data_IF_903882371240
#
_entry.id   IF_903882371240
#
_cell.length_a   1.000
_cell.length_b   1.000
_cell.length_c   1.000
_cell.angle_alpha   90.00
_cell.angle_beta   90.00
_cell.angle_gamma   90.00
#
_symmetry.space_group_name_H-M   'P 1'
#
loop_
_entity.id
_entity.type
_entity.pdbx_description
1 polymer ?
#
# COMPACT_ATOMS: atom_id res chain seq x y z
N UNK A 1 43.51 -38.06 23.95
CA UNK A 1 42.99 -36.64 24.52
C UNK A 1 42.69 -35.37 23.88
N UNK A 2 42.08 -35.39 23.24
CA UNK A 2 42.03 -33.77 22.09
C UNK A 2 41.16 -33.15 22.63
N UNK A 3 41.77 -32.18 22.76
CA UNK A 3 41.61 -31.13 23.74
C UNK A 3 40.54 -30.55 22.78
N UNK A 4 38.99 -30.07 23.25
CA UNK A 4 38.11 -29.22 22.11
C UNK A 4 38.73 -27.68 22.84
N UNK A 5 38.99 -27.13 22.09
CA UNK A 5 39.63 -25.50 22.21
C UNK A 5 38.18 -24.66 22.18
N UNK A 6 37.34 -24.36 22.82
CA UNK A 6 35.93 -23.21 23.13
C UNK A 6 36.39 -22.31 21.65
N UNK A 7 35.97 -22.29 20.20
CA UNK A 7 36.06 -21.86 19.37
C UNK A 7 34.78 -20.74 19.21
N UNK A 8 35.00 -20.08 20.66
CA UNK A 8 34.06 -19.12 20.52
C UNK A 8 34.54 -18.05 19.46
N UNK A 9 33.26 -17.65 18.90
CA UNK A 9 33.63 -16.53 17.71
C UNK A 9 34.11 -15.43 18.37
N UNK A 10 35.60 -14.79 18.20
CA UNK A 10 36.45 -13.56 19.12
C UNK A 10 35.91 -13.01 17.48
N UNK A 11 34.82 -11.84 18.14
CA UNK A 11 34.57 -10.65 17.78
C UNK A 11 35.56 -9.21 18.54
N UNK A 12 35.92 -9.04 17.76
CA UNK A 12 37.34 -7.54 18.16
C UNK A 12 36.34 -6.69 19.01
N UNK A 13 36.28 -6.61 20.55
CA UNK A 13 36.24 -5.82 21.47
C UNK A 13 36.14 -4.54 21.92
N UNK A 14 36.80 -4.14 20.22
CA UNK A 14 37.26 -2.83 19.69
C UNK A 14 36.68 -2.43 18.71
N UNK A 15 35.62 -2.46 18.02
CA UNK A 15 35.11 -1.52 16.44
C UNK A 15 34.98 -0.34 17.49
N UNK A 16 35.47 0.86 17.10
CA UNK A 16 35.34 2.15 17.45
C UNK A 16 33.95 2.88 17.15
N UNK A 17 33.54 3.30 18.15
CA UNK A 17 32.42 4.46 18.08
C UNK A 17 32.35 5.05 16.48
N UNK A 18 31.48 4.63 15.87
CA UNK A 18 30.90 4.80 14.04
C UNK A 18 31.00 3.56 13.15
N UNK A 19 31.91 2.49 13.87
CA UNK A 19 31.67 1.26 12.80
C UNK A 19 30.37 0.61 12.34
N UNK A 20 30.20 0.22 10.93
CA UNK A 20 29.03 -0.35 10.86
C UNK A 20 28.85 -1.48 11.10
N UNK A 21 29.60 -2.15 11.49
CA UNK A 21 29.47 -3.45 12.94
C UNK A 21 29.52 -3.02 14.06
N UNK A 22 28.47 -4.02 14.97
CA UNK A 22 28.66 -3.65 15.94
C UNK A 22 28.48 -5.17 16.75
N UNK A 23 29.04 -5.61 17.92
CA UNK A 23 28.65 -6.82 18.52
C UNK A 23 28.25 -6.86 20.27
N UNK A 24 27.17 -7.57 20.74
CA UNK A 24 26.82 -7.76 22.13
C UNK A 24 27.04 -8.94 22.38
N UNK A 25 28.44 -9.45 23.82
CA UNK A 25 28.02 -10.73 23.61
C UNK A 25 27.49 -10.95 25.37
N UNK A 26 26.39 -12.03 25.60
CA UNK A 26 25.65 -12.12 26.39
C UNK A 26 25.98 -13.92 26.86
N UNK A 27 25.95 -14.39 28.10
CA UNK A 27 26.65 -15.86 27.87
C UNK A 27 27.37 -16.31 26.93
N UNK A 28 26.65 -16.87 26.28
CA UNK A 28 26.86 -17.81 25.25
C UNK A 28 26.60 -17.49 23.66
N UNK A 29 25.84 -16.39 23.89
CA UNK A 29 25.27 -15.96 22.68
C UNK A 29 26.05 -14.41 22.36
N UNK A 30 26.19 -14.41 20.76
CA UNK A 30 26.74 -13.55 20.67
C UNK A 30 25.18 -12.85 19.27
N UNK A 31 25.23 -11.68 19.96
CA UNK A 31 24.21 -10.60 18.30
C UNK A 31 25.55 -9.88 17.69
N UNK A 32 25.89 -9.83 16.42
CA UNK A 32 26.42 -9.34 15.50
C UNK A 32 25.44 -8.42 14.99
N UNK A 33 25.16 -6.95 14.78
CA UNK A 33 24.41 -6.34 14.06
C UNK A 33 25.58 -5.06 12.86
N UNK A 34 25.00 -5.40 11.92
CA UNK A 34 25.45 -4.71 10.57
C UNK A 34 24.38 -3.86 9.72
N UNK A 35 25.18 -2.46 9.82
CA UNK A 35 24.04 -1.33 9.22
C UNK A 35 25.11 -0.92 7.42
N UNK A 36 23.84 -1.06 6.81
CA UNK A 36 24.11 -0.42 5.19
C UNK A 36 25.91 -1.09 5.01
N UNK A 37 26.29 -2.58 5.01
CA UNK A 37 26.96 -3.21 4.43
C UNK A 37 27.83 -2.23 3.49
N UNK A 38 29.06 -2.29 3.25
CA UNK A 38 29.85 -2.19 2.51
C UNK A 38 30.60 -3.24 2.11
N UNK A 39 31.23 -3.48 1.05
CA UNK A 39 32.14 -4.66 0.50
C UNK A 39 33.16 -5.11 1.88
N UNK A 40 33.78 -4.05 2.58
CA UNK A 40 34.62 -4.03 3.51
C UNK A 40 34.10 -4.85 4.67
N UNK A 41 32.76 -5.02 4.70
CA UNK A 41 31.98 -4.93 6.22
C UNK A 41 32.05 -6.74 5.46
N UNK A 42 31.07 -6.96 4.49
CA UNK A 42 31.32 -8.08 4.08
C UNK A 42 32.14 -9.19 3.88
N UNK A 43 33.60 -8.57 3.46
CA UNK A 43 34.90 -9.33 3.80
C UNK A 43 35.40 -9.97 4.79
N UNK A 44 34.51 -9.05 5.88
CA UNK A 44 34.72 -9.20 7.25
C UNK A 44 33.93 -10.64 7.77
N UNK A 45 32.58 -10.68 7.83
CA UNK A 45 31.86 -11.70 7.88
C UNK A 45 32.49 -13.07 6.86
N UNK A 46 33.42 -12.89 5.84
CA UNK A 46 33.32 -13.97 4.60
C UNK A 46 34.62 -14.49 6.14
N UNK A 47 35.59 -13.90 6.53
CA UNK A 47 36.63 -14.17 7.19
C UNK A 47 36.16 -14.61 8.30
N UNK A 48 35.34 -14.15 9.17
CA UNK A 48 35.36 -14.87 10.41
C UNK A 48 34.15 -15.46 10.68
N UNK A 49 32.87 -15.89 9.51
CA UNK A 49 31.94 -16.65 9.66
C UNK A 49 32.23 -17.81 8.52
N UNK A 50 31.63 -18.87 8.39
CA UNK A 50 31.14 -19.73 7.74
C UNK A 50 30.49 -19.48 6.33
N UNK A 51 29.97 -18.44 6.27
CA UNK A 51 29.13 -18.10 5.60
C UNK A 51 29.46 -18.39 4.07
N UNK A 52 28.19 -18.86 3.48
CA UNK A 52 28.53 -18.74 1.80
C UNK A 52 27.99 -17.46 1.35
N UNK A 53 29.10 -17.60 -0.15
CA UNK A 53 29.06 -16.42 -0.92
C UNK A 53 28.38 -15.78 -1.71
N UNK A 54 27.30 -16.15 -1.73
CA UNK A 54 25.95 -16.22 -2.34
C UNK A 54 25.25 -15.60 -1.46
N UNK A 55 24.76 -16.14 0.28
CA UNK A 55 24.23 -15.65 0.96
C UNK A 55 24.99 -13.87 1.33
N UNK A 56 25.83 -13.78 1.34
CA UNK A 56 26.26 -12.69 1.33
C UNK A 56 26.35 -11.51 0.18
N UNK A 57 26.42 -11.79 -1.13
CA UNK A 57 26.05 -11.32 -2.36
C UNK A 57 24.85 -10.60 -1.84
N UNK A 58 23.41 -11.47 -1.58
CA UNK A 58 22.46 -11.53 -1.13
C UNK A 58 21.59 -10.48 -0.26
N UNK A 59 22.67 -9.86 0.59
CA UNK A 59 22.68 -9.46 1.78
C UNK A 59 22.84 -7.57 1.63
N UNK A 60 23.59 -7.55 0.24
CA UNK A 60 23.97 -6.67 -0.42
C UNK A 60 23.14 -6.27 -1.77
N UNK A 61 22.72 -7.03 -2.47
CA UNK A 61 21.55 -7.38 -3.53
C UNK A 61 20.32 -6.63 -3.02
N UNK A 62 19.95 -5.36 -3.94
CA UNK A 62 18.43 -4.83 -3.66
C UNK A 62 17.58 -5.37 -3.64
N UNK A 63 15.97 -5.27 -3.17
CA UNK A 63 14.92 -6.06 -3.97
C UNK A 63 15.11 -7.26 -4.12
N UNK A 64 15.58 -8.21 -3.16
CA UNK A 64 16.04 -10.20 -3.40
C UNK A 64 14.38 -10.40 -2.93
N UNK A 65 13.94 -11.80 -3.31
CA UNK A 65 12.72 -12.27 -2.51
C UNK A 65 12.97 -12.86 -1.13
N UNK A 66 11.96 -13.02 -0.07
CA UNK A 66 12.24 -13.55 0.54
C UNK A 66 12.41 -14.72 1.01
N UNK A 67 13.15 -15.17 1.53
CA UNK A 67 13.79 -16.63 1.67
C UNK A 67 14.62 -17.39 3.04
N UNK A 68 14.75 -18.88 2.89
CA UNK A 68 15.01 -19.38 4.28
C UNK A 68 15.98 -20.22 3.70
N UNK A 69 17.04 -20.87 3.75
CA UNK A 69 18.31 -21.65 3.40
C UNK A 69 18.61 -21.84 4.25
N UNK A 70 19.05 -22.99 4.36
CA UNK A 70 19.94 -23.82 5.35
C UNK A 70 21.19 -23.83 4.69
N UNK A 71 22.36 -23.99 5.21
CA UNK A 71 24.07 -24.04 5.15
C UNK A 71 24.10 -25.45 4.88
N UNK A 72 24.78 -25.90 3.53
CA UNK A 72 25.35 -27.07 2.99
C UNK A 72 25.61 -28.47 4.28
N UNK A 73 26.30 -27.62 5.42
CA UNK A 73 26.77 -28.38 6.48
C UNK A 73 25.57 -28.37 8.13
N UNK A 74 24.82 -27.59 7.62
CA UNK A 74 23.69 -27.44 8.76
C UNK A 74 24.39 -26.53 9.94
N UNK A 75 25.64 -25.80 9.67
CA UNK A 75 26.11 -24.74 10.64
C UNK A 75 25.28 -23.53 10.96
N UNK A 76 24.34 -22.99 10.00
CA UNK A 76 23.56 -21.68 9.98
C UNK A 76 21.88 -21.96 9.34
N UNK A 77 21.06 -21.07 9.46
CA UNK A 77 20.06 -20.79 8.77
C UNK A 77 20.59 -18.93 7.98
N UNK A 78 20.29 -18.95 7.05
CA UNK A 78 19.88 -17.78 6.10
C UNK A 78 18.49 -17.42 6.42
N UNK A 79 18.23 -16.14 6.57
CA UNK A 79 16.73 -16.16 6.36
C UNK A 79 17.06 -14.41 5.43
N UNK A 80 16.26 -13.93 4.67
CA UNK A 80 16.58 -12.97 4.20
C UNK A 80 14.74 -12.56 4.36
N UNK A 81 14.17 -11.51 4.88
CA UNK A 81 12.94 -10.87 4.98
C UNK A 81 12.69 -9.93 4.12
N UNK A 82 11.69 -9.04 3.80
CA UNK A 82 11.19 -7.72 3.53
C UNK A 82 10.36 -7.13 4.57
N UNK A 83 10.49 -6.33 5.28
CA UNK A 83 9.37 -5.88 5.88
C UNK A 83 8.92 -4.64 5.97
N UNK A 84 7.75 -3.63 6.29
CA UNK A 84 7.79 -3.04 6.40
C UNK A 84 7.91 -2.04 7.63
N UNK A 85 8.30 -0.82 7.48
CA UNK A 85 8.75 -0.36 8.49
C UNK A 85 7.83 1.06 8.45
N UNK A 86 7.42 1.54 10.13
CA UNK A 86 6.47 3.00 9.94
C UNK A 86 7.57 4.02 10.56
N UNK A 87 7.99 5.08 10.09
CA UNK A 87 8.48 6.01 10.36
C UNK A 87 7.71 7.28 10.82
N UNK A 88 7.28 7.56 11.96
CA UNK A 88 7.10 8.90 12.84
C UNK A 88 7.53 9.72 12.53
N UNK A 89 7.55 11.28 12.43
CA UNK A 89 6.49 11.68 12.37
C UNK A 89 5.68 11.55 10.85
N UNK A 90 6.06 11.57 9.73
CA UNK A 90 5.92 11.21 8.64
C UNK A 90 4.72 10.47 7.97
N UNK A 91 4.64 9.46 8.47
CA UNK A 91 3.53 8.68 8.55
C UNK A 91 3.90 8.08 6.83
N UNK A 92 5.36 7.27 6.76
CA UNK A 92 5.87 7.08 5.63
C UNK A 92 6.27 5.88 5.61
N UNK A 93 5.48 4.53 4.71
CA UNK A 93 5.76 3.37 5.27
C UNK A 93 7.32 3.03 3.93
N UNK A 94 8.20 2.39 4.60
CA UNK A 94 9.23 1.87 3.85
C UNK A 94 9.47 0.49 3.90
N UNK A 95 9.92 0.41 2.98
CA UNK A 95 10.51 -1.34 2.72
C UNK A 95 11.89 -1.62 3.03
N UNK A 96 12.25 -2.44 4.23
CA UNK A 96 13.27 -3.32 4.67
C UNK A 96 13.63 -4.14 4.18
N UNK A 97 15.30 -4.50 3.66
CA UNK A 97 15.62 -5.89 3.21
C UNK A 97 16.49 -6.14 4.74
N UNK A 98 16.26 -7.38 5.70
CA UNK A 98 16.84 -7.80 6.44
C UNK A 98 17.38 -9.01 6.35
N UNK A 99 18.79 -9.27 6.67
CA UNK A 99 19.00 -10.71 6.27
C UNK A 99 19.56 -10.99 7.65
N UNK A 100 19.38 -12.14 8.41
CA UNK A 100 19.67 -13.00 9.19
C UNK A 100 20.86 -13.95 8.72
N UNK A 101 21.46 -14.52 9.73
CA UNK A 101 22.41 -15.53 9.94
C UNK A 101 22.20 -16.09 11.39
N UNK A 102 21.34 -17.16 11.43
CA UNK A 102 21.38 -18.20 13.13
C UNK A 102 21.81 -19.13 12.76
N UNK A 103 23.10 -18.66 13.52
CA UNK A 103 24.19 -19.92 14.45
C UNK A 103 23.45 -20.69 15.87
N UNK A 104 24.08 -21.52 16.52
CA UNK A 104 23.88 -22.04 17.67
C UNK A 104 24.06 -21.06 18.62
N UNK A 105 25.28 -20.20 18.77
CA UNK A 105 25.96 -19.73 19.12
C UNK A 105 26.16 -17.92 18.98
N UNK A 106 25.58 -17.76 17.91
CA UNK A 106 25.38 -16.37 17.29
C UNK A 106 24.22 -16.01 16.45
N UNK A 107 23.55 -14.85 16.52
CA UNK A 107 22.50 -14.00 15.46
C UNK A 107 23.31 -13.03 14.69
N UNK A 108 23.32 -12.91 13.32
CA UNK A 108 24.09 -11.67 12.87
C UNK A 108 22.70 -11.40 11.75
N UNK A 109 22.55 -9.96 11.96
CA UNK A 109 21.25 -8.89 11.67
C UNK A 109 22.31 -8.49 10.71
N UNK A 110 22.10 -7.86 9.68
CA UNK A 110 22.54 -7.01 8.29
C UNK A 110 21.04 -6.40 7.91
N UNK A 111 21.21 -4.78 7.79
CA UNK A 111 20.31 -4.56 7.03
C UNK A 111 20.64 -2.86 6.89
N UNK A 112 19.86 -2.06 5.99
CA UNK A 112 20.35 -1.02 6.24
C UNK A 112 19.80 0.07 6.95
N UNK A 113 20.28 1.54 6.54
CA UNK A 113 19.75 2.38 7.64
C UNK A 113 18.63 2.71 8.00
N UNK A 114 17.40 2.13 7.32
CA UNK A 114 15.97 2.78 7.54
C UNK A 114 15.20 1.42 7.96
N UNK A 115 15.93 0.71 8.61
CA UNK A 115 15.09 0.01 10.23
C UNK A 115 15.77 0.40 11.39
N UNK A 116 14.63 1.22 11.88
CA UNK A 116 15.25 1.98 13.11
C UNK A 116 14.71 1.12 14.42
N UNK A 117 14.24 -0.07 14.36
CA UNK A 117 13.37 -0.88 15.07
C UNK A 117 14.66 -1.86 15.54
N UNK A 118 15.23 -2.31 14.80
CA UNK A 118 16.64 -3.11 14.98
C UNK A 118 18.01 -2.76 15.28
N UNK A 119 18.35 -1.02 15.00
CA UNK A 119 18.91 -0.20 15.68
C UNK A 119 18.84 0.00 17.10
N UNK A 120 17.56 0.51 17.44
CA UNK A 120 17.09 1.03 18.63
C UNK A 120 16.96 -0.35 19.85
N UNK A 121 16.63 -1.38 19.53
CA UNK A 121 16.67 -2.66 20.29
C UNK A 121 18.06 -2.77 20.05
N UNK A 122 19.17 -2.82 19.62
CA UNK A 122 20.54 -3.39 19.92
C UNK A 122 21.14 -2.32 20.39
N UNK A 123 20.78 -0.88 20.57
CA UNK A 123 21.59 0.38 21.77
C UNK A 123 20.52 -0.20 22.45
N UNK A 124 19.56 -0.99 23.52
CA UNK A 124 18.61 -0.50 24.46
C UNK A 124 19.19 -2.25 24.72
N UNK A 125 19.83 -2.97 23.84
CA UNK A 125 20.44 -4.52 24.77
C UNK A 125 22.06 -4.03 24.92
N UNK A 126 22.59 -3.05 24.71
CA UNK A 126 23.75 -2.77 24.86
C UNK A 126 23.92 -1.96 26.20
N UNK A 127 22.69 -0.96 26.05
CA UNK A 127 22.73 0.16 27.45
C UNK A 127 22.09 -0.52 28.59
N UNK A 128 20.98 -1.26 28.42
CA UNK A 128 20.34 -1.63 29.47
C UNK A 128 20.58 -3.57 29.57
N UNK A 129 21.24 -3.58 31.14
CA UNK A 129 20.93 -5.30 31.31
C UNK A 129 20.20 -5.78 31.36
N UNK A 130 19.12 -5.58 32.02
CA UNK A 130 17.50 -6.11 31.96
C UNK A 130 17.12 -6.54 30.66
N UNK A 131 17.04 -5.32 29.58
CA UNK A 131 16.70 -5.96 28.22
C UNK A 131 17.71 -6.42 27.70
N UNK A 132 18.99 -6.59 27.43
CA UNK A 132 19.87 -7.54 27.51
C UNK A 132 19.81 -9.16 27.77
N UNK A 133 19.15 -9.32 29.19
CA UNK A 133 19.21 -10.84 29.80
C UNK A 133 17.59 -11.04 29.45
N UNK A 134 17.11 -10.14 29.31
CA UNK A 134 15.10 -10.49 28.57
C UNK A 134 15.49 -10.96 26.52
N UNK A 135 16.25 -10.85 26.21
CA UNK A 135 16.10 -11.11 24.46
C UNK A 135 17.54 -12.16 24.40
N UNK A 136 18.44 -11.71 24.92
CA UNK A 136 19.83 -12.69 24.81
C UNK A 136 19.98 -13.89 25.66
N UNK A 137 18.94 -14.21 26.32
CA UNK A 137 19.26 -15.32 27.58
C UNK A 137 19.57 -16.94 27.16
N UNK A 138 18.62 -16.85 26.59
CA UNK A 138 18.04 -18.38 26.19
C UNK A 138 18.90 -18.90 25.19
N UNK A 139 18.88 -18.52 23.97
CA UNK A 139 19.51 -19.18 22.54
C UNK A 139 19.21 -17.96 21.54
N UNK A 140 20.15 -18.16 20.43
CA UNK A 140 20.35 -17.58 19.27
C UNK A 140 18.65 -17.28 18.51
N UNK A 141 18.25 -18.37 18.80
CA UNK A 141 16.73 -18.37 17.96
C UNK A 141 15.60 -17.68 19.12
N UNK A 142 16.17 -17.37 20.52
CA UNK A 142 14.88 -16.55 20.83
C UNK A 142 15.41 -15.32 20.96
N UNK A 143 16.49 -15.14 20.42
CA UNK A 143 16.97 -13.63 20.30
C UNK A 143 16.27 -13.01 18.48
N UNK A 144 16.54 -14.16 17.82
CA UNK A 144 15.45 -14.07 16.48
C UNK A 144 14.40 -13.50 16.25
N UNK A 145 13.73 -14.16 17.63
CA UNK A 145 12.06 -14.61 17.96
C UNK A 145 11.94 -13.22 18.32
N UNK A 146 12.66 -12.62 19.08
CA UNK A 146 12.38 -11.50 19.95
C UNK A 146 12.02 -10.32 18.72
N UNK A 147 13.99 -10.32 17.96
CA UNK A 147 14.03 -9.36 16.72
C UNK A 147 12.09 -9.33 16.02
N UNK A 148 12.25 -10.45 15.38
CA UNK A 148 11.02 -10.73 14.81
C UNK A 148 9.40 -10.43 15.27
N UNK A 149 9.47 -10.13 16.56
CA UNK A 149 8.04 -10.06 16.87
C UNK A 149 8.05 -8.37 17.07
N UNK A 150 9.45 -8.06 17.41
CA UNK A 150 9.19 -6.26 17.72
C UNK A 150 9.00 -5.72 16.46
N UNK A 151 9.43 -6.56 15.05
CA UNK A 151 9.35 -5.86 14.02
C UNK A 151 7.76 -6.05 12.97
N UNK A 152 7.26 -7.11 13.47
CA UNK A 152 6.22 -7.76 13.15
C UNK A 152 5.27 -6.27 14.10
N UNK A 153 5.19 -6.10 15.15
CA UNK A 153 4.47 -4.65 15.72
C UNK A 153 4.65 -4.05 14.94
N UNK A 154 5.32 -3.78 14.55
CA UNK A 154 5.30 -2.47 13.38
C UNK A 154 4.23 -2.32 12.21
N UNK A 155 3.47 -3.76 11.96
CA UNK A 155 2.91 -3.66 11.10
C UNK A 155 1.22 -3.36 11.78
N UNK A 156 1.06 -3.17 12.73
CA UNK A 156 -0.28 -2.91 13.53
C UNK A 156 -0.84 -1.05 13.25
N UNK A 157 0.31 -0.10 13.94
CA UNK A 157 0.16 0.99 13.19
C UNK A 157 -0.13 1.34 11.73
N UNK A 158 0.90 0.61 10.75
CA UNK A 158 0.94 0.46 9.24
C UNK A 158 -0.78 0.49 9.03
N UNK A 159 -1.27 -0.79 9.32
CA UNK A 159 -2.67 -1.36 9.19
C UNK A 159 -3.54 -0.29 9.82
N UNK A 160 -3.46 0.16 11.04
CA UNK A 160 -4.44 1.25 11.47
C UNK A 160 -4.21 3.20 10.69
N UNK A 161 -3.49 3.05 10.28
CA UNK A 161 -3.02 4.21 8.64
C UNK A 161 -3.80 3.67 7.61
N UNK A 162 -3.21 2.66 7.27
CA UNK A 162 -4.36 2.49 5.93
C UNK A 162 -5.73 2.05 6.19
N UNK A 163 -6.65 1.21 7.29
CA UNK A 163 -7.95 1.77 7.26
C UNK A 163 -8.57 2.95 7.35
N UNK A 164 -7.75 4.07 8.76
CA UNK A 164 -8.28 5.24 8.66
C UNK A 164 -7.76 5.82 6.88
N UNK A 165 -6.94 5.74 6.04
CA UNK A 165 -6.94 6.44 4.88
C UNK A 165 -7.91 5.34 4.25
N UNK A 166 -8.32 4.74 4.02
CA UNK A 166 -10.12 3.81 3.80
C UNK A 166 -11.04 4.97 3.74
N UNK A 167 -11.13 5.09 5.39
CA UNK A 167 -12.32 5.71 6.01
C UNK A 167 -12.53 7.43 5.00
N UNK A 168 -11.28 7.96 5.53
CA UNK A 168 -10.86 9.25 4.39
C UNK A 168 -11.23 9.20 3.21
N UNK A 169 -11.35 8.35 2.56
CA UNK A 169 -11.46 7.92 1.10
C UNK A 169 -12.88 7.88 0.78
N UNK A 170 -13.66 7.15 1.44
CA UNK A 170 -15.13 6.77 1.48
C UNK A 170 -15.62 8.39 1.55
N UNK A 171 -15.32 9.15 2.45
CA UNK A 171 -15.98 10.88 2.61
C UNK A 171 -15.65 11.31 0.90
N UNK A 172 -14.45 11.22 0.41
CA UNK A 172 -14.31 11.73 -0.54
C UNK A 172 -15.21 11.48 -2.10
N UNK A 173 -15.48 10.35 -2.02
CA UNK A 173 -15.80 9.32 -2.99
C UNK A 173 -17.15 9.70 -3.13
N UNK A 174 -17.85 9.65 -1.86
CA UNK A 174 -19.22 10.29 -1.71
C UNK A 174 -19.91 11.61 -1.67
N UNK A 175 -18.73 12.48 -1.92
CA UNK A 175 -19.00 13.60 -1.78
C UNK A 175 -19.26 14.20 -3.72
N UNK A 176 -20.36 14.65 -3.58
CA UNK A 176 -20.33 14.73 -5.29
C UNK A 176 -19.90 16.33 -5.79
N UNK A 177 -19.01 16.70 -5.15
CA UNK A 177 -18.37 18.25 -5.05
C UNK A 177 -16.85 17.69 -5.67
N UNK A 178 -16.51 16.31 -5.33
CA UNK A 178 -14.72 16.01 -5.64
C UNK A 178 -14.55 14.98 -6.09
N UNK A 179 -13.29 15.01 -7.16
CA UNK A 179 -13.58 13.28 -7.49
C UNK A 179 -12.50 13.14 -6.38
N UNK A 180 -12.83 11.33 -6.58
CA UNK A 180 -11.64 10.72 -5.86
C UNK A 180 -10.72 10.16 -6.65
N UNK A 181 -10.40 9.85 -7.29
CA UNK A 181 -10.09 8.96 -8.42
C UNK A 181 -8.28 9.15 -7.93
N UNK A 182 -7.82 10.26 -7.44
CA UNK A 182 -6.25 10.12 -7.12
C UNK A 182 -6.12 9.91 -6.08
N UNK A 183 -6.97 9.77 -5.29
CA UNK A 183 -7.04 9.51 -3.98
C UNK A 183 -7.14 8.10 -3.83
N UNK A 184 -7.86 7.34 -3.93
CA UNK A 184 -8.57 5.84 -4.10
C UNK A 184 -6.66 5.16 -4.74
N UNK A 185 -6.98 5.93 -6.15
CA UNK A 185 -4.95 5.50 -6.40
C UNK A 185 -3.92 4.98 -6.06
N UNK A 186 -4.08 6.83 -5.51
CA UNK A 186 -3.12 6.22 -4.14
C UNK A 186 -3.03 5.49 -3.15
N UNK A 187 -3.80 5.29 -2.47
CA UNK A 187 -4.32 4.44 -1.58
C UNK A 187 -4.21 2.79 -2.05
N UNK A 188 -4.93 2.57 -3.41
CA UNK A 188 -4.91 1.50 -4.12
C UNK A 188 -3.49 0.69 -3.91
N UNK A 189 -2.64 2.00 -4.52
CA UNK A 189 -0.91 1.54 -4.84
C UNK A 189 -0.51 1.21 -3.45
N UNK A 190 -0.91 1.59 -2.71
CA UNK A 190 -0.37 1.63 -1.08
C UNK A 190 -0.23 0.17 -0.64
N UNK A 191 -1.56 -0.14 -0.53
CA UNK A 191 -2.33 -1.14 -0.07
C UNK A 191 -1.62 -2.77 -1.06
N UNK A 192 -1.33 -2.34 -2.75
CA UNK A 192 -0.58 -3.49 -3.22
C UNK A 192 0.86 -3.16 -2.82
N UNK A 193 1.61 -2.32 -2.65
CA UNK A 193 2.33 -2.33 -2.22
C UNK A 193 2.81 -3.06 -0.94
N UNK A 194 1.93 -3.04 0.30
CA UNK A 194 2.04 -4.16 1.24
C UNK A 194 1.72 -5.16 1.70
N UNK A 195 1.03 -6.05 0.32
CA UNK A 195 0.86 -7.03 0.15
C UNK A 195 1.75 -7.70 -1.04
N UNK A 196 2.91 -7.23 -1.71
CA UNK A 196 3.85 -7.63 -2.05
C UNK A 196 4.92 -7.93 -1.58
N UNK A 197 4.66 -7.36 -0.13
CA UNK A 197 5.39 -7.69 0.90
C UNK A 197 5.67 -8.46 2.24
N UNK A 198 4.00 -8.17 2.50
CA UNK A 198 3.14 -9.30 3.35
C UNK A 198 2.56 -10.77 3.31
N UNK A 199 2.84 -11.00 1.75
CA UNK A 199 2.48 -12.07 1.09
C UNK A 199 3.25 -13.10 1.07
N UNK A 200 4.78 -12.93 1.07
CA UNK A 200 5.88 -13.90 0.78
C UNK A 200 6.16 -13.77 2.31
N UNK A 201 6.26 -12.64 3.30
CA UNK A 201 6.38 -12.99 4.92
C UNK A 201 5.70 -13.78 5.09
N UNK A 202 4.56 -14.30 4.79
CA UNK A 202 3.69 -15.19 5.38
C UNK A 202 4.05 -16.59 4.96
N UNK A 203 4.06 -16.88 3.48
CA UNK A 203 4.70 -17.94 3.08
C UNK A 203 5.78 -18.84 4.00
N UNK A 204 6.57 -18.10 4.19
CA UNK A 204 7.85 -17.59 4.65
C UNK A 204 7.90 -18.50 6.45
N UNK A 205 6.72 -17.34 6.91
CA UNK A 205 6.65 -17.80 8.22
C UNK A 205 5.90 -19.40 8.66
N UNK A 206 5.22 -20.26 7.69
CA UNK A 206 4.84 -21.17 7.84
C UNK A 206 5.68 -22.50 8.01
N UNK A 207 7.32 -22.41 7.22
CA UNK A 207 8.13 -23.37 6.90
C UNK A 207 9.16 -23.01 8.08
N UNK A 208 8.99 -21.73 8.76
CA UNK A 208 10.46 -20.99 9.78
C UNK A 208 10.74 -21.99 11.03
N UNK A 209 9.36 -22.20 11.56
CA UNK A 209 8.94 -23.35 12.88
C UNK A 209 9.63 -24.65 13.09
N UNK A 210 9.87 -25.41 12.28
CA UNK A 210 10.55 -26.32 12.30
C UNK A 210 12.15 -26.52 12.20
N UNK A 211 12.59 -25.34 11.51
CA UNK A 211 14.03 -24.69 11.17
C UNK A 211 14.69 -24.25 11.95
N UNK A 212 14.01 -23.56 13.10
CA UNK A 212 14.97 -22.60 13.73
C UNK A 212 14.27 -23.70 15.08
N UNK A 213 13.91 -24.55 15.32
CA UNK A 213 13.92 -25.28 16.70
C UNK A 213 14.89 -26.10 16.93
N UNK A 214 16.00 -26.58 15.78
CA UNK A 214 16.98 -26.45 15.58
C UNK A 214 18.12 -26.16 16.08
N UNK A 215 18.17 -24.80 16.80
CA UNK A 215 19.05 -23.90 16.99
C UNK A 215 18.25 -23.56 18.41
N UNK A 216 17.28 -23.73 18.98
CA UNK A 216 16.71 -23.29 20.12
C UNK A 216 16.77 -24.19 21.13
N UNK A 217 17.02 -23.63 22.49
CA UNK A 217 17.20 -24.47 23.63
C UNK A 217 15.66 -24.73 23.82
N UNK A 218 14.75 -24.12 23.73
CA UNK A 218 13.02 -24.32 24.63
C UNK A 218 12.18 -24.51 23.14
N UNK A 219 11.17 -24.92 23.09
CA UNK A 219 10.58 -24.98 21.93
C UNK A 219 9.84 -23.64 21.81
N UNK A 220 9.87 -23.55 20.54
CA UNK A 220 9.39 -21.99 20.12
C UNK A 220 8.08 -21.75 19.45
N UNK A 221 8.03 -23.15 19.01
CA UNK A 221 6.25 -23.16 18.34
C UNK A 221 5.41 -22.08 18.78
N UNK A 222 5.12 -22.53 20.18
CA UNK A 222 4.02 -21.28 20.30
C UNK A 222 4.15 -19.98 20.02
N UNK A 223 5.53 -19.30 20.15
CA UNK A 223 5.47 -18.03 20.06
C UNK A 223 5.89 -17.65 18.28
N UNK A 224 5.74 -18.75 17.38
CA UNK A 224 6.12 -18.29 16.23
C UNK A 224 4.65 -18.64 15.26
N UNK A 225 3.94 -19.40 15.83
CA UNK A 225 2.46 -19.16 15.55
C UNK A 225 1.43 -18.03 15.79
N UNK A 226 2.32 -17.35 17.24
CA UNK A 226 1.19 -15.92 17.42
C UNK A 226 1.91 -14.99 16.33
N UNK A 227 3.25 -15.14 15.72
CA UNK A 227 3.92 -13.83 14.67
C UNK A 227 2.96 -14.33 13.40
N UNK A 228 2.87 -15.43 13.32
CA UNK A 228 2.01 -16.14 11.93
C UNK A 228 0.46 -15.57 11.89
N UNK A 229 0.30 -15.52 12.86
CA UNK A 229 -1.05 -15.35 13.40
C UNK A 229 -1.48 -13.53 13.41
N UNK A 230 -0.65 -12.73 13.54
CA UNK A 230 -0.31 -11.47 13.28
C UNK A 230 -0.21 -10.76 11.94
N UNK A 231 0.80 -11.79 11.07
CA UNK A 231 1.33 -11.79 9.74
C UNK A 231 -0.49 -11.88 8.95
N UNK A 232 -0.99 -13.27 9.25
CA UNK A 232 -2.17 -13.47 8.76
C UNK A 232 -3.34 -12.75 8.74
N UNK A 233 -3.27 -11.87 10.28
CA UNK A 233 -4.14 -10.66 10.29
C UNK A 233 -3.97 -9.79 8.99
N UNK A 234 -2.16 -9.49 9.09
CA UNK A 234 -2.51 -8.08 8.70
C UNK A 234 -2.92 -8.56 7.24
N UNK A 235 -2.48 -9.47 6.59
CA UNK A 235 -2.40 -9.68 5.12
C UNK A 235 -4.07 -9.58 4.71
N UNK A 236 -5.00 -10.63 5.94
CA UNK A 236 -6.68 -10.06 6.01
C UNK A 236 -7.21 -8.96 5.62
N UNK A 237 -6.61 -8.06 6.91
CA UNK A 237 -6.92 -6.33 6.60
C UNK A 237 -6.63 -5.44 5.39
N UNK A 238 -5.15 -6.39 4.93
CA UNK A 238 -5.26 -5.59 3.46
C UNK A 238 -5.90 -6.42 2.57
N UNK A 239 -6.10 -7.31 2.11
CA UNK A 239 -7.27 -8.01 1.38
C UNK A 239 -8.78 -7.15 1.85
N UNK A 240 -9.53 -7.25 2.78
CA UNK A 240 -10.55 -6.45 2.90
C UNK A 240 -10.40 -4.82 2.19
N UNK A 241 -8.95 -4.36 3.15
CA UNK A 241 -9.08 -2.82 2.49
C UNK A 241 -8.81 -2.82 0.91
N UNK A 242 -8.37 -3.80 0.12
CA UNK A 242 -7.74 -3.49 -1.56
C UNK A 242 -9.48 -3.53 -1.79
N UNK A 243 -10.29 -4.67 -1.64
CA UNK A 243 -11.85 -5.19 -2.08
C UNK A 243 -12.54 -3.26 -1.95
N UNK A 244 -12.61 -3.19 -0.77
CA UNK A 244 -13.05 -1.95 -0.63
C UNK A 244 -12.79 -0.57 -1.53
N UNK A 245 -11.31 -0.41 -1.41
CA UNK A 245 -10.80 0.39 -2.74
C UNK A 245 -11.49 -0.08 -3.93
N UNK A 246 -11.27 -0.96 -4.40
CA UNK A 246 -11.61 -1.14 -5.57
C UNK A 246 -13.27 -1.01 -5.74
N UNK A 247 -14.35 -1.52 -4.70
CA UNK A 247 -15.73 -0.72 -4.61
C UNK A 247 -15.68 1.06 -5.03
N UNK A 248 -14.75 1.33 -4.04
CA UNK A 248 -14.96 3.18 -3.93
C UNK A 248 -14.26 3.60 -5.19
N UNK A 249 -13.43 2.72 -6.10
CA UNK A 249 -13.00 2.85 -7.60
C UNK A 249 -14.27 2.83 -8.58
N UNK A 250 -15.09 1.91 -8.40
CA UNK A 250 -16.34 1.52 -9.23
C UNK A 250 -17.29 2.74 -8.88
N UNK A 251 -18.04 3.02 -7.17
CA UNK A 251 -18.64 4.03 -7.28
C UNK A 251 -18.39 5.45 -7.25
N UNK A 252 -17.09 6.29 -7.46
CA UNK A 252 -16.62 7.04 -8.54
C UNK A 252 -16.66 6.84 -9.91
N UNK A 253 -16.80 5.94 -10.65
CA UNK A 253 -16.91 6.06 -12.27
C UNK A 253 -18.31 6.07 -12.10
N UNK A 254 -18.78 5.32 -11.29
CA UNK A 254 -20.49 5.73 -11.66
C UNK A 254 -21.09 6.78 -11.26
N UNK A 255 -20.73 7.61 -10.37
CA UNK A 255 -21.33 8.71 -9.95
C UNK A 255 -20.79 10.28 -11.16
N UNK A 256 -19.78 9.73 -11.59
CA UNK A 256 -18.81 10.74 -12.66
C UNK A 256 -19.41 10.23 -14.02
N UNK A 257 -20.28 9.26 -14.43
CA UNK A 257 -20.85 8.89 -15.44
C UNK A 257 -22.18 9.68 -15.01
N UNK A 258 -22.93 9.41 -13.66
CA UNK A 258 -24.40 10.02 -13.72
C UNK A 258 -24.40 11.55 -13.88
N UNK A 259 -23.21 11.67 -13.30
CA UNK A 259 -23.37 13.62 -13.64
C UNK A 259 -23.41 13.78 -14.90
N UNK A 260 -22.21 13.04 -15.70
CA UNK A 260 -22.04 13.39 -17.24
C UNK A 260 -23.28 13.48 -17.82
N UNK A 261 -24.17 12.19 -17.34
CA UNK A 261 -25.39 12.09 -18.13
C UNK A 261 -26.61 12.97 -18.09
N UNK A 262 -26.78 13.50 -16.73
CA UNK A 262 -27.47 14.58 -15.62
C UNK A 262 -27.13 15.77 -16.96
N UNK A 263 -25.68 16.44 -17.07
CA UNK A 263 -25.27 17.46 -17.84
C UNK A 263 -25.78 17.01 -19.50
N UNK A 264 -25.69 15.82 -20.21
CA UNK A 264 -26.37 15.54 -21.24
C UNK A 264 -27.90 15.61 -21.66
N UNK A 265 -28.07 15.59 -20.76
CA UNK A 265 -29.95 15.27 -20.47
C UNK A 265 -30.49 17.26 -20.30
N UNK A 266 -29.25 17.22 -19.65
CA UNK A 266 -30.31 19.36 -19.84
C UNK A 266 -30.04 20.08 -21.19
N UNK A 267 -28.50 19.32 -21.69
CA UNK A 267 -28.19 20.29 -22.81
C UNK A 267 -29.28 19.23 -24.09
N UNK A 268 -29.74 18.02 -23.90
CA UNK A 268 -30.38 17.47 -24.79
C UNK A 268 -32.26 18.68 -24.50
N UNK A 269 -32.27 18.49 -23.48
CA UNK A 269 -33.63 19.71 -23.60
C UNK A 269 -33.63 20.79 -24.08
N UNK A 270 -32.55 21.82 -23.58
CA UNK A 270 -32.35 22.91 -23.90
C UNK A 270 -32.41 22.71 -25.75
N UNK A 271 -32.00 22.23 -26.11
CA UNK A 271 -31.58 22.17 -27.52
C UNK A 271 -33.12 21.48 -28.20
N UNK A 272 -33.73 20.15 -27.60
CA UNK A 272 -34.77 19.71 -28.38
C UNK A 272 -36.26 20.78 -28.08
N UNK A 273 -36.08 21.64 -26.93
CA UNK A 273 -36.94 22.77 -26.82
C UNK A 273 -36.53 23.94 -27.60
N UNK A 274 -35.78 24.63 -28.06
CA UNK A 274 -35.42 25.20 -28.79
C UNK A 274 -35.59 24.80 -30.20
N UNK A 275 -35.33 24.03 -30.71
CA UNK A 275 -35.55 23.65 -32.38
C UNK A 275 -36.44 24.13 -32.87
N UNK A 276 -37.69 23.88 -32.44
CA UNK A 276 -38.94 24.46 -33.31
C UNK A 276 -38.90 25.93 -33.61
N UNK A 277 -38.85 26.73 -32.55
CA UNK A 277 -38.26 28.11 -32.55
C UNK A 277 -37.74 28.62 -33.42
N UNK A 278 -36.31 27.72 -33.55
CA UNK A 278 -35.10 27.79 -34.51
C UNK A 278 -35.69 27.53 -35.52
N UNK A 279 -36.08 26.48 -36.38
CA UNK A 279 -36.25 26.15 -37.57
C UNK A 279 -37.29 27.14 -37.93
N UNK A 280 -38.62 27.38 -37.22
CA UNK A 280 -39.70 28.18 -37.77
C UNK A 280 -38.95 29.99 -37.72
N UNK A 281 -38.49 30.42 -37.09
CA UNK A 281 -37.72 31.60 -37.29
C UNK A 281 -36.63 32.03 -38.47
N UNK A 282 -36.11 30.36 -38.60
CA UNK A 282 -34.72 30.59 -39.65
C UNK A 282 -35.86 30.75 -41.03
N UNK A 283 -37.13 30.25 -41.78
CA UNK A 283 -38.17 30.11 -42.50
C UNK A 283 -38.66 31.09 -42.86
N UNK A 284 -38.99 31.92 -41.83
CA UNK A 284 -39.40 33.24 -41.79
C UNK A 284 -38.27 34.40 -41.73
N UNK A 285 -37.28 34.02 -41.68
CA UNK A 285 -36.02 34.93 -41.89
C UNK A 285 -35.47 34.32 -43.32
N UNK A 286 -36.09 33.74 -44.07
CA UNK A 286 -35.58 33.69 -45.23
C UNK A 286 -36.06 35.10 -46.16
N UNK A 287 -35.13 34.84 -47.32
CA UNK A 287 -35.77 36.08 -48.38
C UNK A 287 -36.57 35.03 -49.73
N UNK A 288 -38.08 34.23 -49.42
CA UNK A 288 -38.47 33.18 -50.01
C UNK A 288 -39.95 33.77 -49.51
N UNK A 289 -40.97 33.69 -50.64
CA UNK A 289 -42.63 33.69 -50.32
C UNK A 289 -43.14 32.73 -49.91
N UNK A 290 -43.50 33.49 -48.30
CA UNK A 290 -43.77 32.29 -47.58
C UNK A 290 -45.15 32.79 -47.40
N UNK A 291 -46.18 32.06 -46.51
CA UNK A 291 -48.03 32.50 -46.25
C UNK A 291 -48.29 33.28 -45.30
N UNK A 292 -48.29 34.14 -45.17
CA UNK A 292 -48.18 35.46 -44.11
C UNK A 292 -47.02 36.46 -44.04
N UNK A 293 -46.07 35.97 -44.87
CA UNK A 293 -44.59 36.78 -44.63
C UNK A 293 -44.93 38.39 -45.61
N UNK A 294 -43.68 39.03 -45.42
CA UNK A 294 -43.61 40.24 -46.06
C UNK A 294 -44.20 40.49 -47.62
N UNK A 295 -43.91 39.75 -48.64
CA UNK A 295 -44.25 39.93 -50.06
C UNK A 295 -45.71 39.26 -50.25
N UNK A 296 -46.27 38.55 -49.12
CA UNK A 296 -47.72 37.83 -49.08
C UNK A 296 -48.61 38.25 -48.97
N UNK A 297 -48.26 39.19 -48.05
CA UNK A 297 -49.35 39.90 -46.69
C UNK A 297 -49.35 39.70 -46.03
N UNK A 298 -49.42 39.83 -44.70
CA UNK A 298 -50.10 39.17 -42.82
C UNK A 298 -50.90 39.23 -43.07
N UNK A 299 -51.29 38.04 -42.23
CA UNK A 299 -53.11 37.69 -41.82
C UNK A 299 -53.34 38.46 -40.74
N UNK A 300 -54.23 38.83 -40.97
CA UNK A 300 -54.91 39.95 -40.29
C UNK A 300 -56.54 39.49 -39.73
N UNK A 301 -56.44 38.27 -39.36
CA UNK A 301 -57.93 38.00 -38.38
C UNK A 301 -58.44 37.92 -37.47
N UNK A 302 -57.14 38.89 -36.73
CA UNK A 302 -56.91 39.41 -35.06
C UNK A 302 -55.83 40.47 -34.90
N UNK A 303 -56.00 41.38 -35.86
CA UNK A 303 -55.29 42.48 -36.13
C UNK A 303 -53.46 42.65 -36.67
N UNK A 304 -53.16 43.54 -36.60
CA UNK A 304 -51.82 43.69 -37.01
C UNK A 304 -50.31 42.56 -36.72
N UNK A 305 -50.52 42.11 -35.40
CA UNK A 305 -50.07 41.14 -35.06
C UNK A 305 -50.52 39.49 -35.47
N UNK A 306 -51.30 38.93 -36.56
CA UNK A 306 -51.73 37.82 -36.16
C UNK A 306 -51.24 37.17 -36.65
N UNK A 307 -49.91 37.05 -37.65
CA UNK A 307 -48.96 36.40 -38.19
C UNK A 307 -47.93 36.13 -37.22
N UNK A 308 -46.99 37.49 -36.19
CA UNK A 308 -46.74 37.25 -35.10
C UNK A 308 -47.15 36.24 -34.11
N UNK A 309 -48.22 36.10 -34.09
CA UNK A 309 -49.12 35.24 -33.05
C UNK A 309 -49.04 33.83 -33.49
N UNK A 310 -49.30 33.50 -34.84
CA UNK A 310 -49.80 31.85 -34.92
C UNK A 310 -47.51 31.69 -35.15
N UNK A 311 -46.87 31.99 -35.77
CA UNK A 311 -45.65 32.13 -35.46
C UNK A 311 -44.94 31.31 -34.37
N UNK A 312 -45.47 32.26 -32.77
CA UNK A 312 -45.03 31.90 -31.41
C UNK A 312 -45.92 30.94 -30.99
N UNK A 313 -47.18 30.72 -31.50
CA UNK A 313 -48.09 29.35 -31.22
C UNK A 313 -47.40 28.33 -31.52
N UNK A 314 -46.81 28.00 -32.80
CA UNK A 314 -46.36 27.51 -33.83
C UNK A 314 -44.90 27.15 -33.32
N UNK A 315 -44.29 27.70 -32.74
CA UNK A 315 -42.79 27.31 -31.97
C UNK A 315 -43.13 26.97 -30.56
N UNK A 316 -44.05 27.65 -29.76
CA UNK A 316 -44.34 27.29 -28.34
C UNK A 316 -44.66 25.70 -28.45
N UNK A 317 -45.81 25.12 -29.12
CA UNK A 317 -46.93 24.15 -29.09
C UNK A 317 -46.16 22.98 -28.86
N UNK A 318 -45.18 22.64 -29.89
CA UNK A 318 -44.36 21.27 -30.14
C UNK A 318 -43.35 21.48 -28.94
N UNK A 319 -42.88 22.38 -28.48
CA UNK A 319 -41.55 22.59 -27.47
C UNK A 319 -42.93 22.13 -26.25
N UNK A 320 -43.59 22.54 -26.00
CA UNK A 320 -44.44 22.73 -24.50
C UNK A 320 -45.11 20.50 -24.70
N UNK A 321 -45.54 20.37 -26.09
CA UNK A 321 -45.68 18.87 -26.48
C UNK A 321 -44.30 17.90 -25.91
N UNK A 322 -43.66 18.21 -26.74
CA UNK A 322 -42.14 17.44 -26.07
C UNK A 322 -42.10 18.06 -24.18
N UNK A 323 -41.72 18.79 -23.73
CA UNK A 323 -42.06 18.62 -22.54
C UNK A 323 -42.96 18.17 -21.29
N UNK A 324 -44.11 17.79 -22.29
CA UNK A 324 -45.22 17.08 -21.37
C UNK A 324 -44.82 15.70 -21.77
N UNK A 325 -44.18 15.35 -22.67
CA UNK A 325 -43.71 13.80 -23.12
C UNK A 325 -42.43 13.55 -21.92
N UNK A 326 -41.14 14.49 -22.18
CA UNK A 326 -40.41 13.65 -21.28
C UNK A 326 -40.82 13.85 -19.69
N UNK A 327 -41.86 14.90 -19.15
CA UNK A 327 -42.23 14.19 -18.25
C UNK A 327 -43.06 12.98 -17.67
N UNK A 328 -43.76 12.92 -18.77
CA UNK A 328 -44.56 11.42 -18.86
C UNK A 328 -43.44 10.54 -18.53
N UNK A 329 -42.06 10.83 -19.13
CA UNK A 329 -41.40 9.46 -19.14
C UNK A 329 -40.19 9.88 -18.06
N UNK A 330 -40.48 10.37 -17.20
CA UNK A 330 -39.94 10.33 -16.13
C UNK A 330 -38.26 10.89 -16.44
N UNK A 331 -38.20 11.54 -17.26
CA UNK A 331 -36.63 11.91 -17.70
C UNK A 331 -36.49 13.34 -16.82
N UNK A 332 -37.57 13.93 -15.78
CA UNK A 332 -37.51 15.05 -14.76
C UNK A 332 -38.35 14.01 -13.50
#
# INVERSE_FOLDING_TARGET
>A
MLNTTDNGVKVPEALKKGDRIQSIRHNKITWVDVRNPKRKEISWLAEKFPFHPLHLEDCVAKGQYPKIEQSVEDRYLFLLFRLPGFHLPEGSITISQICFFLGSDYLVTIHEDDSDTISDMFKDCKENKQQREAFINNSSAHLFYAILETLTDDLSPILQNILKEVDETEDIVFDDKVSGVYKVGQLRRKIIGLRRVIGPLRILLEDIEDRINKFAKKNLTVYFVDITHRVDKAWETLEEARETVDIYKDADFIASTEKTNRILAVLTLIFTLSIPATVIGSFYGMNILLPGGLETGPFTFIGKYTTFIFIIIAAILPAFFMWLLFRKKGWF
#
